data_IF_967946160323
#
_entry.id   IF_967946160323
#
_cell.length_a   1.000
_cell.length_b   1.000
_cell.length_c   1.000
_cell.angle_alpha   90.00
_cell.angle_beta   90.00
_cell.angle_gamma   90.00
#
_symmetry.space_group_name_H-M   'P 1'
#
loop_
_entity.id
_entity.type
_entity.pdbx_description
1 polymer ?
#
# COMPACT_ATOMS: atom_id res chain seq x y z
N UNK A 1 6.58 1.83 -14.83
CA UNK A 1 6.34 1.68 -13.47
C UNK A 1 7.36 2.89 -12.67
N UNK A 2 6.75 3.22 -11.29
CA UNK A 2 7.88 3.74 -10.89
C UNK A 2 8.29 2.75 -9.66
N UNK A 3 9.86 2.60 -9.09
CA UNK A 3 10.39 2.28 -8.75
C UNK A 3 9.97 1.36 -6.98
N UNK A 4 8.99 2.18 -6.56
CA UNK A 4 8.35 1.56 -5.53
C UNK A 4 6.99 0.56 -5.88
N UNK A 5 6.68 0.68 -7.18
CA UNK A 5 5.64 0.05 -7.52
C UNK A 5 6.12 -1.54 -8.08
N UNK A 6 7.31 -1.63 -8.60
CA UNK A 6 7.71 -2.30 -9.23
C UNK A 6 8.24 -3.37 -7.44
N UNK A 7 8.80 -2.76 -6.29
CA UNK A 7 9.05 -2.95 -4.99
C UNK A 7 7.70 -4.04 -4.43
N UNK A 8 7.14 -3.69 -4.72
CA UNK A 8 5.26 -4.04 -3.87
C UNK A 8 4.63 -5.38 -4.85
N UNK A 9 5.13 -4.93 -6.10
CA UNK A 9 4.56 -6.14 -6.86
C UNK A 9 5.24 -6.95 -6.76
N UNK A 10 6.78 -6.87 -6.90
CA UNK A 10 7.94 -8.11 -6.13
C UNK A 10 7.83 -8.97 -5.22
N UNK A 11 7.25 -8.18 -3.80
CA UNK A 11 6.67 -8.76 -2.69
C UNK A 11 6.01 -9.58 -2.58
N UNK A 12 5.04 -9.35 -3.58
CA UNK A 12 3.75 -10.02 -3.15
C UNK A 12 3.21 -10.63 -4.29
N UNK A 13 4.27 -10.87 -5.59
CA UNK A 13 4.16 -12.02 -6.42
C UNK A 13 2.99 -11.16 -7.84
N UNK A 14 2.41 -10.19 -7.73
CA UNK A 14 1.62 -9.33 -8.44
C UNK A 14 2.63 -9.23 -9.77
N UNK A 15 1.53 -9.95 -11.14
CA UNK A 15 2.05 -9.80 -12.82
C UNK A 15 1.54 -8.67 -13.20
N UNK A 16 0.19 -7.96 -12.63
CA UNK A 16 -0.87 -7.62 -13.31
C UNK A 16 -1.29 -6.37 -12.19
N UNK A 17 -1.00 -5.21 -12.71
CA UNK A 17 -2.21 -3.80 -11.41
C UNK A 17 -3.37 -3.96 -11.44
N UNK A 18 -3.61 -5.34 -12.47
CA UNK A 18 -5.43 -4.99 -12.09
C UNK A 18 -6.05 -6.92 -10.91
N UNK A 19 -4.68 -6.91 -10.38
CA UNK A 19 -4.54 -8.34 -9.79
C UNK A 19 -4.23 -7.48 -8.08
N UNK A 20 -4.02 -6.18 -8.08
CA UNK A 20 -3.99 -5.20 -6.50
C UNK A 20 -5.57 -4.96 -5.91
N UNK A 21 -5.85 -5.45 -4.99
CA UNK A 21 -7.02 -4.82 -4.57
C UNK A 21 -6.40 -3.49 -3.27
N UNK A 22 -7.55 -2.98 -3.36
CA UNK A 22 -7.26 -1.44 -2.26
C UNK A 22 -7.33 -2.36 -0.62
N UNK A 23 -6.18 -2.15 0.00
CA UNK A 23 -5.93 -3.07 1.50
C UNK A 23 -7.13 -2.47 2.18
N UNK A 24 -7.97 -1.21 1.88
CA UNK A 24 -8.76 -0.56 3.10
C UNK A 24 -10.16 -0.89 2.91
N UNK A 25 -10.44 -1.46 1.08
CA UNK A 25 -11.47 -1.62 1.36
C UNK A 25 -12.02 -2.42 0.38
N UNK A 26 -11.48 -3.05 -0.33
CA UNK A 26 -11.37 -4.53 -0.65
C UNK A 26 -11.43 -3.91 -2.86
N UNK A 27 -11.80 -3.15 -2.99
CA UNK A 27 -12.28 -2.43 -4.62
C UNK A 27 -10.83 -2.64 -4.81
N UNK A 28 -11.03 -2.46 -6.05
CA UNK A 28 -9.82 -2.68 -7.21
C UNK A 28 -8.89 -0.77 -7.09
N UNK A 29 -7.19 -1.05 -6.50
CA UNK A 29 -5.98 -0.23 -6.51
C UNK A 29 -5.94 0.18 -7.79
N UNK A 30 -5.96 1.59 -7.72
CA UNK A 30 -5.18 2.19 -8.82
C UNK A 30 -4.24 3.21 -8.42
N UNK A 31 -3.69 3.72 -7.07
CA UNK A 31 -2.54 3.50 -6.60
C UNK A 31 -1.83 3.57 -5.69
N UNK A 32 -0.37 3.24 -5.44
CA UNK A 32 0.13 2.89 -4.83
C UNK A 32 0.40 4.09 -3.60
N UNK A 33 0.22 3.93 -2.52
CA UNK A 33 0.04 5.47 -1.05
C UNK A 33 1.39 4.87 -0.23
N UNK A 34 2.31 5.88 -0.36
CA UNK A 34 3.57 6.23 0.94
C UNK A 34 2.50 6.53 2.03
N UNK A 35 2.40 5.66 3.11
CA UNK A 35 1.63 5.51 4.45
C UNK A 35 2.25 6.87 5.16
N UNK A 36 3.96 6.73 5.38
CA UNK A 36 4.40 7.91 6.46
C UNK A 36 5.55 8.91 5.32
N UNK A 37 5.05 10.28 4.86
CA UNK A 37 6.13 11.02 4.39
C UNK A 37 6.66 11.74 5.88
N UNK A 38 8.10 11.02 5.86
CA UNK A 38 8.63 11.58 6.56
C UNK A 38 9.52 12.70 5.82
N UNK A 39 10.64 13.29 7.25
CA UNK A 39 11.22 14.72 6.75
C UNK A 39 12.75 13.92 5.89
N UNK A 40 13.20 12.94 5.73
CA UNK A 40 14.01 12.21 5.35
C UNK A 40 13.68 11.60 4.20
N UNK A 41 13.74 11.57 2.98
CA UNK A 41 13.11 10.60 1.79
C UNK A 41 12.12 9.39 2.06
N UNK A 42 11.09 9.66 0.25
CA UNK A 42 10.33 8.75 0.13
C UNK A 42 11.13 7.19 0.33
N UNK A 43 10.20 6.91 1.87
CA UNK A 43 11.10 5.38 1.54
C UNK A 43 10.34 4.52 0.86
N UNK A 44 10.56 4.13 -0.10
CA UNK A 44 10.02 3.16 -1.17
C UNK A 44 9.80 1.98 -0.56
N UNK A 45 10.47 1.33 0.52
CA UNK A 45 10.18 -0.17 1.32
C UNK A 45 8.99 -0.54 1.08
N UNK A 46 8.73 -1.63 0.97
CA UNK A 46 7.16 -2.23 1.01
C UNK A 46 6.32 -1.93 2.36
N UNK A 47 7.05 -1.79 3.34
CA UNK A 47 6.78 -1.50 4.58
C UNK A 47 6.00 -0.21 4.86
N UNK A 48 6.09 0.71 3.98
CA UNK A 48 5.79 2.00 4.14
C UNK A 48 4.62 2.44 2.51
N UNK A 49 4.33 1.44 1.79
CA UNK A 49 3.73 1.09 0.80
C UNK A 49 2.17 0.77 0.74
N UNK A 50 1.15 1.04 0.37
CA UNK A 50 -0.34 0.71 0.74
C UNK A 50 -0.87 0.73 -0.36
N UNK A 51 -1.53 -0.40 -1.17
CA UNK A 51 -2.52 -0.36 -2.24
C UNK A 51 -4.01 0.27 -1.89
N UNK A 52 -4.11 1.97 -2.22
CA UNK A 52 -5.92 1.75 -1.78
C UNK A 52 -6.70 2.42 -3.70
N UNK A 53 -7.17 2.30 -3.74
CA UNK A 53 -8.24 2.20 -4.76
C UNK A 53 -8.18 4.37 -4.69
N UNK A 54 -8.34 5.20 -5.76
CA UNK A 54 -8.46 6.63 -5.78
C UNK A 54 -9.46 6.97 -4.54
N UNK A 55 -10.31 6.93 -3.84
CA UNK A 55 -11.33 7.06 -3.38
C UNK A 55 -10.57 6.88 -1.67
N UNK A 56 -9.89 5.37 -1.63
CA UNK A 56 -9.65 5.57 -0.44
C UNK A 56 -7.87 6.47 -0.41
N UNK A 57 -7.22 6.60 -1.35
CA UNK A 57 -5.85 7.56 -1.73
C UNK A 57 -6.12 8.59 -1.34
N UNK A 58 -7.32 9.65 -2.00
CA UNK A 58 -8.44 10.91 -1.46
C UNK A 58 -8.43 10.83 -0.33
N UNK A 59 -8.67 9.85 0.73
CA UNK A 59 -9.27 9.99 1.77
C UNK A 59 -8.00 10.01 2.58
N UNK A 60 -7.24 9.41 2.56
CA UNK A 60 -5.64 9.35 2.98
C UNK A 60 -4.73 10.54 3.35
N UNK A 61 -4.66 11.12 1.74
CA UNK A 61 -4.29 12.51 1.53
C UNK A 61 -5.05 13.74 2.70
N UNK A 62 -6.38 13.32 2.76
CA UNK A 62 -7.16 14.38 3.37
C UNK A 62 -7.09 14.04 4.98
N UNK A 63 -6.68 12.92 5.31
CA UNK A 63 -6.57 12.60 7.06
C UNK A 63 -7.74 12.18 6.99
N UNK A 64 -8.45 11.68 6.29
CA UNK A 64 -10.03 11.35 6.77
C UNK A 64 -9.38 10.06 7.03
N UNK A 65 -8.45 8.95 7.11
CA UNK A 65 -8.16 7.73 7.17
C UNK A 65 -6.72 8.23 7.76
N UNK A 66 -6.65 8.19 9.34
CA UNK A 66 -5.37 8.16 9.94
C UNK A 66 -4.39 7.30 9.54
N UNK A 67 -3.19 7.84 9.98
CA UNK A 67 -2.14 6.58 9.05
C UNK A 67 -1.64 5.73 9.60
N UNK A 68 -2.33 5.39 11.56
CA UNK A 68 -2.02 4.47 12.41
C UNK A 68 -2.63 3.24 11.65
N UNK A 69 -4.47 3.46 11.00
CA UNK A 69 -5.16 3.06 10.74
C UNK A 69 -4.35 1.72 9.05
N UNK A 70 -3.81 2.84 8.13
CA UNK A 70 -3.42 2.22 7.60
C UNK A 70 -2.28 1.42 7.26
N UNK A 71 -1.27 1.88 8.83
CA UNK A 71 0.00 1.21 8.84
C UNK A 71 -0.67 -0.55 9.29
N UNK A 72 -1.66 0.03 10.31
CA UNK A 72 -2.08 -1.64 10.88
C UNK A 72 -2.47 -2.59 9.84
N UNK A 73 -3.65 -1.98 8.59
CA UNK A 73 -4.24 -2.89 7.52
C UNK A 73 -3.07 -3.23 6.77
N UNK A 74 -1.93 -2.89 6.55
CA UNK A 74 -0.62 -3.19 6.06
C UNK A 74 0.10 -3.77 6.18
N UNK A 75 0.19 -3.67 7.78
CA UNK A 75 1.03 -5.16 8.63
C UNK A 75 0.45 -6.00 8.61
N UNK A 76 -1.18 -5.95 8.32
CA UNK A 76 -1.99 -7.64 8.79
C UNK A 76 -1.48 -7.87 7.18
N UNK A 77 -1.89 -7.17 6.20
CA UNK A 77 -1.14 -7.73 5.02
C UNK A 77 -0.08 -8.31 4.37
N UNK A 78 0.76 -7.48 4.73
CA UNK A 78 2.29 -8.51 5.18
C UNK A 78 2.62 -9.46 6.01
N UNK A 79 1.59 -9.41 7.30
CA UNK A 79 1.89 -10.42 8.43
C UNK A 79 1.29 -12.31 7.53
N UNK A 80 0.05 -11.69 6.74
CA UNK A 80 -1.07 -13.05 5.89
C UNK A 80 0.21 -13.69 4.97
N UNK A 81 1.41 -12.53 4.34
CA UNK A 81 2.03 -13.28 3.51
C UNK A 81 3.51 -13.73 4.01
N UNK A 82 3.94 -13.67 5.12
CA UNK A 82 4.98 -13.96 5.57
C UNK A 82 4.17 -15.68 6.24
N UNK A 83 3.47 -15.53 6.58
CA UNK A 83 2.59 -17.14 7.38
C UNK A 83 1.81 -17.85 5.99
N UNK A 84 2.39 -17.15 4.71
CA UNK A 84 1.46 -18.01 3.61
C UNK A 84 3.14 -18.68 3.02
N UNK A 85 4.68 -18.57 3.62
CA UNK A 85 5.30 -19.65 3.05
C UNK A 85 6.11 -20.09 4.15
#
# INVERSE_FOLDING_TARGET
MKKHVKNYFKYFGYIHQNEIMCENCGRLAVDLHHIEYGRYKRDDSVENIIALCRDCHNKAHNSEIPKFLLQETHNYKLNERRLSH
#
